data_IF_203491249220
#
_entry.id   IF_203491249220
#
_cell.length_a   1.000
_cell.length_b   1.000
_cell.length_c   1.000
_cell.angle_alpha   90.00
_cell.angle_beta   90.00
_cell.angle_gamma   90.00
#
_symmetry.space_group_name_H-M   'P 1'
#
loop_
_entity.id
_entity.type
_entity.pdbx_description
1 polymer ?
#
# COMPACT_ATOMS: atom_id res chain seq x y z
N UNK A 1 -9.55 -11.35 14.33
CA UNK A 1 -9.90 -11.36 12.81
C UNK A 1 -10.24 -10.53 11.88
N UNK A 2 -11.17 -9.67 12.78
CA UNK A 2 -11.90 -8.54 11.61
C UNK A 2 -10.75 -7.34 11.23
N UNK A 3 -9.92 -7.17 11.77
CA UNK A 3 -8.78 -6.28 11.70
C UNK A 3 -7.91 -6.83 10.47
N UNK A 4 -7.85 -8.10 10.55
CA UNK A 4 -6.65 -8.45 9.33
C UNK A 4 -7.31 -8.54 8.21
N UNK A 5 -8.91 -8.67 7.93
CA UNK A 5 -9.69 -8.74 6.56
C UNK A 5 -9.44 -7.19 6.31
N UNK A 6 -9.60 -5.87 7.22
CA UNK A 6 -9.92 -4.63 6.80
C UNK A 6 -8.37 -4.25 6.58
N UNK A 7 -7.17 -4.89 6.90
CA UNK A 7 -5.95 -4.73 6.37
C UNK A 7 -5.59 -5.23 5.21
N UNK A 8 -6.08 -6.50 4.77
CA UNK A 8 -5.93 -6.75 3.49
C UNK A 8 -6.75 -6.01 2.66
N UNK A 9 -8.17 -5.26 3.36
CA UNK A 9 -9.06 -4.75 2.08
C UNK A 9 -8.40 -2.93 1.74
N UNK A 10 -7.72 -2.60 2.83
CA UNK A 10 -6.68 -1.10 2.53
C UNK A 10 -5.65 -1.48 1.87
N UNK A 11 -4.94 -3.09 1.66
CA UNK A 11 -3.69 -2.95 1.11
C UNK A 11 -4.08 -3.61 0.08
N UNK A 12 -5.03 -4.41 -0.54
CA UNK A 12 -5.99 -4.19 -2.17
C UNK A 12 -6.32 -2.92 -2.55
N UNK A 13 -7.05 -1.86 -1.88
CA UNK A 13 -7.07 -0.40 -2.50
C UNK A 13 -6.02 0.20 -2.76
N UNK A 14 -4.81 -0.02 -2.23
CA UNK A 14 -3.91 0.67 -2.31
C UNK A 14 -2.24 0.19 -3.18
N UNK A 15 -2.85 -1.35 -3.62
CA UNK A 15 -2.27 -1.99 -4.97
C UNK A 15 -3.36 -1.21 -5.90
N UNK A 16 -4.13 -0.87 -6.22
CA UNK A 16 -4.98 -0.62 -7.04
C UNK A 16 -4.43 0.76 -7.21
N UNK A 17 -4.46 1.82 -5.84
CA UNK A 17 -4.40 3.40 -6.15
C UNK A 17 -2.39 3.05 -6.82
N UNK A 18 -1.71 2.10 -6.47
CA UNK A 18 -0.71 2.33 -7.28
C UNK A 18 -0.41 1.89 -8.79
N UNK A 19 -0.99 0.74 -8.95
CA UNK A 19 -1.18 0.74 -10.35
C UNK A 19 -1.45 2.16 -11.15
N UNK A 20 -2.45 2.95 -10.97
CA UNK A 20 -2.92 4.28 -11.38
C UNK A 20 -1.78 5.09 -10.99
N UNK A 21 -0.90 4.82 -10.06
CA UNK A 21 0.31 6.12 -10.02
C UNK A 21 1.15 5.33 -10.60
N UNK A 22 1.62 4.47 -11.44
CA UNK A 22 2.66 3.54 -12.65
C UNK A 22 2.94 4.75 -13.86
N UNK A 23 1.14 5.65 -14.04
CA UNK A 23 1.42 6.42 -15.28
C UNK A 23 2.23 7.73 -14.37
N UNK A 24 3.42 8.12 -15.64
CA UNK A 24 4.64 9.00 -15.29
C UNK A 24 3.94 9.91 -15.08
N UNK A 25 2.77 11.17 -15.01
CA UNK A 25 2.17 11.94 -14.81
C UNK A 25 1.54 11.71 -13.83
N UNK A 26 1.22 10.94 -12.93
CA UNK A 26 0.50 10.32 -11.77
C UNK A 26 1.12 9.94 -10.39
N UNK A 27 2.53 10.28 -10.16
CA UNK A 27 3.27 9.43 -9.80
C UNK A 27 3.23 10.40 -7.93
N UNK A 28 2.45 11.87 -8.17
CA UNK A 28 2.40 12.20 -6.52
C UNK A 28 1.20 11.74 -5.62
N UNK A 29 0.42 11.04 -6.99
CA UNK A 29 -0.93 10.34 -6.15
C UNK A 29 -0.20 9.21 -5.59
N UNK A 30 0.94 9.00 -5.47
CA UNK A 30 2.07 7.75 -4.49
C UNK A 30 1.60 8.01 -3.42
N UNK A 31 2.35 9.49 -3.21
CA UNK A 31 2.24 10.56 -1.93
C UNK A 31 0.81 10.74 -0.92
N UNK A 32 -0.12 10.69 -1.94
CA UNK A 32 -1.28 11.02 -1.10
C UNK A 32 -2.46 9.81 -0.83
N UNK A 33 -1.98 9.38 -1.24
CA UNK A 33 -2.96 7.74 -1.47
C UNK A 33 -2.45 6.34 -1.60
N UNK A 34 -1.24 5.90 -2.22
CA UNK A 34 -0.66 4.87 -2.12
C UNK A 34 -0.04 4.36 -0.66
N UNK A 35 1.00 5.16 -0.24
CA UNK A 35 1.41 5.50 1.06
C UNK A 35 0.72 5.57 2.27
N UNK A 36 0.06 6.71 2.25
CA UNK A 36 -0.68 6.70 3.38
C UNK A 36 -1.52 5.43 3.63
N UNK A 37 -2.31 4.41 2.40
CA UNK A 37 -3.36 3.88 2.21
C UNK A 37 -2.64 2.35 3.09
N UNK A 38 -1.40 2.23 1.99
CA UNK A 38 -0.76 0.94 2.63
C UNK A 38 -0.09 1.28 4.25
N UNK A 39 0.23 2.48 4.59
CA UNK A 39 1.04 2.15 6.19
C UNK A 39 -0.22 2.27 6.56
N UNK A 40 -1.90 2.38 6.83
CA UNK A 40 -2.67 2.14 7.48
C UNK A 40 -2.93 0.89 7.36
N UNK A 41 -3.39 0.39 6.45
CA UNK A 41 -3.01 -1.46 5.95
C UNK A 41 -2.17 -2.31 6.63
N UNK A 42 -0.92 -1.62 6.69
CA UNK A 42 0.15 -2.50 7.92
C UNK A 42 -0.11 -2.24 8.82
N UNK A 43 -0.23 -0.89 9.63
CA UNK A 43 -0.60 -1.24 11.20
C UNK A 43 -1.86 -1.88 11.14
N UNK A 44 -3.17 -1.89 10.52
CA UNK A 44 -4.34 -2.54 11.14
C UNK A 44 -4.28 -4.39 10.72
N UNK A 45 -2.90 -4.36 9.83
CA UNK A 45 -2.63 -6.06 9.70
C UNK A 45 -1.96 -6.51 10.68
N UNK A 46 -0.69 -5.86 11.53
CA UNK A 46 -0.19 -5.44 12.32
C UNK A 46 -0.82 -6.15 13.83
N UNK A 47 -1.69 -4.87 14.03
CA UNK A 47 -3.16 -5.34 15.64
C UNK A 47 -3.51 -6.60 15.32
N UNK A 48 -3.74 -7.18 14.12
CA UNK A 48 -4.98 -8.85 14.12
C UNK A 48 -4.09 -9.93 14.45
N UNK A 49 -4.74 -10.75 14.78
CA UNK A 49 -4.16 -12.19 15.10
C UNK A 49 -5.08 -13.42 14.80
N UNK A 50 -4.26 -14.27 13.35
CA UNK A 50 -4.60 -15.32 12.67
C UNK A 50 -3.99 -15.16 11.40
N UNK A 51 -4.00 -16.09 10.35
CA UNK A 51 -3.41 -16.80 9.42
C UNK A 51 -3.37 -15.06 8.31
N UNK A 52 -4.20 -14.22 8.22
CA UNK A 52 -4.80 -12.98 7.16
C UNK A 52 -3.62 -12.05 8.14
N UNK A 53 -3.10 -12.40 8.67
CA UNK A 53 -2.15 -11.03 9.61
C UNK A 53 -1.06 -11.29 8.09
N UNK A 54 -0.52 -12.46 8.38
CA UNK A 54 0.50 -12.18 7.44
C UNK A 54 0.86 -12.27 6.10
N UNK A 55 -0.82 -12.33 5.26
CA UNK A 55 -1.19 -12.06 4.21
C UNK A 55 -1.24 -10.31 3.57
N UNK A 56 -2.28 -10.14 4.66
CA UNK A 56 -2.41 -8.19 4.65
C UNK A 56 -0.79 -7.61 5.10
N UNK A 57 -0.21 -7.93 6.17
CA UNK A 57 1.21 -7.87 6.02
C UNK A 57 2.27 -7.17 4.77
N UNK A 58 2.08 -8.50 3.99
CA UNK A 58 2.88 -8.55 3.51
C UNK A 58 2.91 -7.99 1.66
N UNK A 59 1.35 -7.72 1.74
CA UNK A 59 1.08 -7.15 0.57
C UNK A 59 1.10 -5.20 1.03
N UNK A 60 0.70 -5.03 1.84
CA UNK A 60 1.19 -3.47 2.18
C UNK A 60 2.75 -3.60 2.53
N UNK A 61 3.39 -3.80 3.05
CA UNK A 61 5.19 -3.94 2.59
C UNK A 61 5.40 -4.02 0.95
N UNK A 62 4.92 -4.70 0.24
CA UNK A 62 5.22 -4.75 -1.35
C UNK A 62 4.31 -3.92 -1.58
N UNK A 63 3.51 -3.05 -1.89
CA UNK A 63 3.02 -1.72 -1.55
C UNK A 63 3.99 -0.82 -1.87
N UNK A 64 4.24 -0.67 -0.29
CA UNK A 64 5.11 0.65 0.44
C UNK A 64 6.78 0.40 -0.33
N UNK A 65 7.25 -0.88 -0.60
CA UNK A 65 8.37 -0.84 -1.18
C UNK A 65 8.22 -0.48 -2.93
N UNK A 66 7.57 -0.61 -3.74
CA UNK A 66 7.61 -0.38 -5.24
C UNK A 66 6.46 1.23 -5.44
N UNK A 67 6.03 1.29 -4.32
CA UNK A 67 5.60 3.05 -4.10
C UNK A 67 6.74 3.68 -4.06
N UNK A 68 7.71 3.50 -3.14
CA UNK A 68 9.17 4.41 -2.72
C UNK A 68 9.98 4.10 -3.89
N UNK A 69 10.19 2.59 -4.17
CA UNK A 69 11.18 2.73 -5.27
C UNK A 69 10.50 3.39 -6.85
N UNK A 70 9.50 3.76 -6.81
CA UNK A 70 8.51 4.53 -8.22
C UNK A 70 8.94 6.01 -7.86
N UNK A 71 8.90 6.39 -6.48
CA UNK A 71 9.15 7.66 -5.98
C UNK A 71 10.48 8.02 -6.11
N UNK A 72 11.66 7.02 -6.02
CA UNK A 72 13.19 7.28 -6.18
C UNK A 72 13.44 7.50 -7.82
N UNK A 73 12.58 6.83 -8.20
CA UNK A 73 13.15 6.98 -9.69
C UNK A 73 12.44 8.46 -10.48
N UNK A 74 11.65 8.85 -9.88
CA UNK A 74 11.01 10.35 -10.46
C UNK A 74 9.78 11.46 -9.59
N UNK A 75 10.25 10.90 -8.22
CA UNK A 75 10.09 11.95 -7.62
C UNK A 75 8.48 12.24 -7.09
N UNK A 76 7.42 11.53 -8.01
CA UNK A 76 6.36 11.87 -8.22
C UNK A 76 5.66 12.65 -9.07
N UNK A 77 6.62 13.18 -10.66
CA UNK A 77 6.53 13.80 -11.39
C UNK A 77 6.89 13.11 -13.06
N UNK A 78 7.55 12.54 -12.86
CA UNK A 78 8.52 11.45 -13.76
C UNK A 78 8.42 9.96 -14.17
#
# INVERSE_FOLDING_TARGET
>A
MIAGVLGLLFGLAAVLALVVSLIPFLGWLNWITSLPLAFVGLILSRFSRGGWKTLGTLINVAVIIVALLRLLLGGGVI
#
